data_IF_012478256215
#
_entry.id   IF_012478256215
#
_cell.length_a   1.000
_cell.length_b   1.000
_cell.length_c   1.000
_cell.angle_alpha   90.00
_cell.angle_beta   90.00
_cell.angle_gamma   90.00
#
_symmetry.space_group_name_H-M   'P 1'
#
loop_
_entity.id
_entity.type
_entity.pdbx_description
1 polymer ?
#
# COMPACT_ATOMS: atom_id res chain seq x y z
N UNK A 1 -15.06 6.73 -17.07
CA UNK A 1 -13.98 5.87 -17.76
C UNK A 1 -13.48 5.18 -16.32
N UNK A 2 -13.45 4.06 -15.81
CA UNK A 2 -13.19 3.27 -15.23
C UNK A 2 -11.43 3.10 -15.00
N UNK A 3 -10.53 4.03 -13.92
CA UNK A 3 -9.36 3.82 -13.11
C UNK A 3 -9.08 2.41 -12.97
N UNK A 4 -7.71 1.32 -13.96
CA UNK A 4 -7.24 0.21 -13.85
C UNK A 4 -6.48 0.13 -13.02
N UNK A 5 -6.02 1.22 -12.18
CA UNK A 5 -5.05 1.47 -11.15
C UNK A 5 -5.09 1.53 -10.10
N UNK A 6 -4.09 1.04 -9.09
CA UNK A 6 -4.29 2.35 -7.95
C UNK A 6 -3.21 3.37 -7.93
N UNK A 7 -3.64 4.11 -6.83
CA UNK A 7 -2.46 5.31 -6.35
C UNK A 7 -2.01 5.17 -5.41
N UNK A 8 -0.47 4.93 -5.22
CA UNK A 8 0.05 4.55 -3.91
C UNK A 8 0.32 5.74 -3.63
N UNK A 9 0.49 5.75 -1.98
CA UNK A 9 1.05 6.69 -1.08
C UNK A 9 1.97 5.76 0.25
N UNK A 10 3.02 5.66 -0.25
CA UNK A 10 3.54 4.86 1.60
C UNK A 10 4.46 6.39 1.97
N UNK A 11 4.41 6.52 3.37
CA UNK A 11 4.46 7.74 4.09
C UNK A 11 4.84 6.80 5.49
N UNK A 12 6.45 7.84 5.32
CA UNK A 12 6.92 6.95 6.73
C UNK A 12 6.32 8.66 7.61
N UNK A 13 6.53 8.32 8.91
CA UNK A 13 6.44 9.49 10.01
C UNK A 13 6.51 10.80 9.77
N UNK A 14 7.41 11.45 8.87
CA UNK A 14 7.81 12.74 8.67
C UNK A 14 7.79 12.72 7.17
N UNK A 15 7.90 11.78 5.96
CA UNK A 15 8.53 11.70 4.99
C UNK A 15 7.90 11.24 3.85
N UNK A 16 7.56 11.34 2.75
CA UNK A 16 6.80 10.69 1.79
C UNK A 16 8.08 9.26 1.44
N UNK A 17 7.59 8.50 1.13
CA UNK A 17 9.00 7.19 0.94
C UNK A 17 8.80 6.49 -0.70
N UNK A 18 7.46 6.56 -1.14
CA UNK A 18 7.03 6.41 -2.71
C UNK A 18 5.86 6.70 -2.77
N UNK A 19 5.90 6.94 -3.96
CA UNK A 19 4.39 7.30 -4.48
C UNK A 19 4.29 6.44 -5.99
N UNK A 20 3.23 6.41 -6.77
CA UNK A 20 2.62 5.95 -7.94
C UNK A 20 1.61 5.22 -8.27
N UNK A 21 2.04 4.78 -9.58
CA UNK A 21 0.40 3.72 -10.21
C UNK A 21 1.05 2.37 -10.14
N UNK A 22 0.12 1.53 -9.66
CA UNK A 22 0.24 0.20 -9.12
C UNK A 22 -1.11 -0.51 -9.70
N UNK A 23 -1.09 -1.86 -10.45
CA UNK A 23 -1.59 -2.62 -10.54
C UNK A 23 -2.18 -3.34 -9.13
N UNK A 24 -1.69 -4.12 -8.27
CA UNK A 24 -2.19 -5.00 -7.31
C UNK A 24 -1.00 -4.30 -5.61
N UNK A 25 -1.54 -4.05 -4.66
CA UNK A 25 -1.02 -4.54 -3.38
C UNK A 25 -1.17 -5.08 -2.48
N UNK A 26 0.27 -5.67 -2.27
CA UNK A 26 -0.09 -6.92 -0.99
C UNK A 26 0.32 -6.82 0.02
N UNK A 27 -0.47 -6.05 1.66
CA UNK A 27 -0.44 -6.01 2.69
C UNK A 27 -0.30 -6.57 4.00
N UNK A 28 0.68 -6.83 4.78
CA UNK A 28 0.34 -8.06 6.22
C UNK A 28 -0.39 -6.76 7.04
N UNK A 29 -1.56 -7.14 7.41
CA UNK A 29 -2.30 -6.41 8.58
C UNK A 29 -2.37 -7.29 9.88
N UNK A 30 -2.99 -6.45 10.54
CA UNK A 30 -2.84 -7.30 11.85
C UNK A 30 -3.88 -8.56 12.17
N UNK A 31 -4.71 -8.56 11.27
CA UNK A 31 -5.82 -9.34 10.71
C UNK A 31 -5.27 -10.45 9.85
N UNK A 32 -4.14 -10.42 9.38
CA UNK A 32 -3.93 -11.31 8.12
C UNK A 32 -2.99 -10.24 6.66
N UNK A 33 -2.81 -11.06 5.87
CA UNK A 33 -2.38 -10.52 4.75
C UNK A 33 -3.35 -10.30 3.53
N UNK A 34 -3.31 -9.22 3.28
CA UNK A 34 -4.64 -8.68 2.00
C UNK A 34 -4.13 -8.34 1.19
N UNK A 35 -4.66 -8.10 -0.22
CA UNK A 35 -4.49 -8.19 -1.19
C UNK A 35 -5.28 -7.26 -1.88
N UNK A 36 -5.13 -5.74 -2.31
CA UNK A 36 -5.98 -4.38 -2.70
C UNK A 36 -5.58 -4.73 -4.33
N UNK A 37 -6.99 -4.64 -5.33
CA UNK A 37 -6.87 -4.25 -6.38
C UNK A 37 -7.89 -3.02 -6.78
N UNK A 38 -7.51 -2.48 -7.84
CA UNK A 38 -8.40 -1.45 -8.20
C UNK A 38 -10.09 -2.00 -7.83
N UNK A 39 -11.08 -1.15 -7.50
CA UNK A 39 -12.44 -1.18 -7.23
C UNK A 39 -12.12 -1.73 -6.49
N UNK A 40 -11.64 -2.02 -5.36
CA UNK A 40 -11.69 -2.20 -3.82
C UNK A 40 -12.52 -1.13 -3.17
N UNK A 41 -13.46 -1.62 -2.18
CA UNK A 41 -14.13 -0.73 -1.81
C UNK A 41 -13.43 -0.46 -0.36
N UNK A 42 -14.27 0.93 0.05
CA UNK A 42 -12.85 1.81 1.07
C UNK A 42 -12.98 1.04 2.64
N UNK A 43 -11.91 0.64 2.65
CA UNK A 43 -11.50 0.06 4.22
C UNK A 43 -9.79 0.34 4.94
N UNK A 44 -9.75 0.61 6.15
CA UNK A 44 -8.96 1.23 6.78
C UNK A 44 -8.51 -0.44 7.89
N UNK A 45 -6.93 -0.55 7.64
CA UNK A 45 -6.55 -1.31 8.30
C UNK A 45 -5.40 -0.97 9.32
N UNK A 46 -5.30 -1.92 9.97
CA UNK A 46 -3.39 -1.82 11.25
C UNK A 46 -2.79 -2.65 10.18
N UNK A 47 -1.70 -2.00 10.22
CA UNK A 47 -0.40 -2.65 9.87
C UNK A 47 0.04 -3.58 10.69
N UNK A 48 0.67 -5.11 10.45
CA UNK A 48 1.19 -5.37 10.94
C UNK A 48 3.01 -5.22 10.64
N UNK A 49 3.72 -5.34 11.23
CA UNK A 49 4.98 -5.19 10.84
C UNK A 49 5.22 -6.32 9.47
N UNK A 50 6.26 -5.72 9.06
CA UNK A 50 6.44 -6.82 7.42
C UNK A 50 6.52 -5.86 6.32
N UNK A 51 6.28 -6.95 5.50
CA UNK A 51 6.50 -6.16 4.03
C UNK A 51 5.24 -5.82 3.30
N UNK A 52 5.55 -4.50 2.50
CA UNK A 52 4.00 -4.29 1.51
C UNK A 52 4.52 -4.95 0.09
N UNK A 53 4.31 -5.04 -0.82
CA UNK A 53 4.71 -5.30 -1.83
C UNK A 53 3.39 -4.50 -3.22
N UNK A 54 4.05 -3.89 -3.78
CA UNK A 54 3.78 -3.13 -4.80
C UNK A 54 3.94 -3.56 -6.16
N UNK A 55 2.75 -4.17 -6.58
CA UNK A 55 2.80 -4.42 -8.18
C UNK A 55 2.98 -3.13 -9.17
N UNK A 56 3.08 -2.83 -9.91
CA UNK A 56 3.89 -1.46 -10.80
C UNK A 56 2.91 -2.31 -11.83
N UNK A 57 2.21 -1.54 -12.82
CA UNK A 57 1.52 -1.76 -13.68
C UNK A 57 2.44 -2.47 -14.97
N UNK A 58 3.28 -2.02 -15.23
CA UNK A 58 4.45 -2.93 -15.93
C UNK A 58 4.91 -4.09 -15.34
N UNK A 59 4.30 -4.81 -14.01
CA UNK A 59 4.56 -6.15 -13.61
C UNK A 59 5.65 -6.11 -12.43
N UNK A 60 6.69 -5.17 -12.94
CA UNK A 60 7.77 -4.80 -11.79
C UNK A 60 6.89 -4.70 -10.13
N UNK A 61 7.91 -5.08 -9.32
CA UNK A 61 7.43 -5.66 -8.16
C UNK A 61 8.29 -4.40 -7.32
N UNK A 62 7.65 -3.76 -6.69
CA UNK A 62 8.59 -2.91 -4.89
C UNK A 62 8.36 -3.34 -4.53
N UNK A 63 9.00 -3.45 -3.41
CA UNK A 63 9.31 -4.00 -1.96
C UNK A 63 9.33 -3.15 -1.00
N UNK A 64 8.60 -2.90 -0.02
CA UNK A 64 8.94 -2.14 1.10
C UNK A 64 8.43 -2.61 2.82
N UNK A 65 9.12 -2.63 3.32
CA UNK A 65 9.22 -2.67 4.61
C UNK A 65 8.09 -1.64 5.49
N UNK A 66 7.05 -1.63 6.27
CA UNK A 66 6.39 -1.12 6.86
C UNK A 66 6.02 -1.81 8.58
N UNK A 67 5.79 -0.54 9.49
CA UNK A 67 5.66 -0.98 11.00
C UNK A 67 4.70 0.18 11.76
N UNK A 68 4.18 0.01 12.28
CA UNK A 68 3.36 0.98 13.03
C UNK A 68 2.82 1.89 12.66
N UNK A 69 1.55 1.22 11.82
CA UNK A 69 0.78 2.37 11.29
C UNK A 69 -0.55 1.88 10.41
N UNK A 70 -1.18 2.09 9.30
CA UNK A 70 -2.37 1.99 9.20
C UNK A 70 -2.39 1.84 7.91
N UNK A 71 -3.20 1.14 7.31
CA UNK A 71 -3.35 1.63 5.51
C UNK A 71 -4.79 1.93 5.20
N UNK A 72 -4.82 2.69 4.36
CA UNK A 72 -6.25 3.11 4.07
C UNK A 72 -6.97 3.01 2.27
N UNK A 73 -7.62 2.22 2.04
CA UNK A 73 -8.35 2.74 0.61
C UNK A 73 -9.27 3.51 0.28
N UNK A 74 -9.66 4.12 -0.46
CA UNK A 74 -10.79 4.78 -1.09
C UNK A 74 -9.97 5.08 -2.52
N UNK A 75 -11.37 4.90 -2.99
CA UNK A 75 -11.47 5.52 -4.41
C UNK A 75 -10.18 5.17 -5.04
N UNK A 76 -9.67 4.00 -5.44
CA UNK A 76 -8.48 3.28 -5.93
C UNK A 76 -7.16 4.42 -4.79
N UNK A 77 -7.08 4.86 -4.35
CA UNK A 77 -6.21 5.41 -3.42
C UNK A 77 -6.25 4.48 -2.08
N UNK A 78 -4.68 3.95 -2.24
CA UNK A 78 -4.07 3.41 -1.13
C UNK A 78 -2.97 4.37 -0.87
N UNK A 79 -3.61 4.21 1.16
CA UNK A 79 -1.96 5.40 1.62
C UNK A 79 -2.00 4.14 2.87
N UNK A 80 -0.72 4.05 2.95
CA UNK A 80 -0.08 3.59 3.50
C UNK A 80 1.26 4.40 4.58
N UNK A 81 0.65 4.53 5.76
CA UNK A 81 1.28 5.44 6.52
C UNK A 81 2.42 4.38 8.12
N UNK A 82 2.99 5.02 7.86
CA UNK A 82 3.88 3.95 8.93
C UNK A 82 4.84 4.61 9.89
N UNK A 83 5.56 4.55 11.02
CA UNK A 83 6.34 5.11 12.01
C UNK A 83 7.76 4.97 11.10
N UNK A 84 7.57 3.68 10.90
CA UNK A 84 9.01 3.48 9.53
C UNK A 84 8.71 2.63 8.75
N UNK A 85 8.95 3.14 7.76
CA UNK A 85 8.95 2.39 6.07
C UNK A 85 10.44 2.42 5.60
N UNK A 86 11.09 1.64 4.36
CA UNK A 86 11.65 1.92 3.96
C UNK A 86 11.47 0.72 2.42
N UNK A 87 11.93 1.25 1.48
CA UNK A 87 12.11 0.49 0.46
C UNK A 87 13.21 -0.71 0.52
N UNK A 88 13.05 -1.69 -0.17
CA UNK A 88 13.88 -3.22 -0.04
C UNK A 88 14.41 -3.27 -0.99
#
# INVERSE_FOLDING_TARGET
>A
MAANTLRIELVAEDAAVWSGEAKMVIAKTVEGEIGLLPGHEPMLAILASGEVRITLTSGEIIKASAEDGFLSVEHNVVTVVARHAALI
#
